data_IF_174736962171
#
_entry.id   IF_174736962171
#
_cell.length_a   1.000
_cell.length_b   1.000
_cell.length_c   1.000
_cell.angle_alpha   90.00
_cell.angle_beta   90.00
_cell.angle_gamma   90.00
#
_symmetry.space_group_name_H-M   'P 1'
#
loop_
_entity.id
_entity.type
_entity.pdbx_description
1 polymer ?
#
# COMPACT_ATOMS: atom_id res chain seq x y z
N UNK A 1 -6.96 -34.47 -9.07
CA UNK A 1 -7.20 -33.23 -8.05
C UNK A 1 -6.11 -32.50 -8.33
N UNK A 2 -5.70 -31.44 -8.70
CA UNK A 2 -4.92 -30.32 -8.59
C UNK A 2 -4.97 -29.50 -7.80
N UNK A 3 -3.74 -30.22 -7.46
CA UNK A 3 -3.22 -29.26 -5.74
C UNK A 3 -3.39 -27.42 -5.62
N UNK A 4 -3.81 -26.97 -6.46
CA UNK A 4 -4.83 -25.44 -7.01
C UNK A 4 -6.12 -25.49 -6.27
N UNK A 5 -6.65 -26.72 -7.14
CA UNK A 5 -8.17 -27.25 -6.70
C UNK A 5 -8.83 -27.06 -5.07
N UNK A 6 -7.68 -27.84 -4.31
CA UNK A 6 -8.09 -27.89 -3.02
C UNK A 6 -7.39 -26.86 -2.31
N UNK A 7 -6.36 -25.93 -2.72
CA UNK A 7 -6.05 -24.73 -1.97
C UNK A 7 -7.44 -23.63 -2.33
N UNK A 8 -7.92 -23.49 -3.24
CA UNK A 8 -9.04 -22.59 -3.37
C UNK A 8 -10.24 -23.01 -3.06
N UNK A 9 -10.50 -24.75 -2.70
CA UNK A 9 -11.97 -24.75 -2.11
C UNK A 9 -11.44 -24.31 -0.66
N UNK A 10 -10.45 -24.43 0.32
CA UNK A 10 -10.00 -23.97 1.67
C UNK A 10 -10.52 -22.94 1.77
N UNK A 11 -10.37 -21.63 0.85
CA UNK A 11 -10.27 -20.67 1.05
C UNK A 11 -11.72 -20.05 0.81
N UNK A 12 -12.51 -20.72 -0.14
CA UNK A 12 -13.83 -20.90 -0.45
C UNK A 12 -13.73 -19.76 -1.62
N UNK A 13 -12.99 -20.21 -2.65
CA UNK A 13 -12.86 -18.96 -3.61
C UNK A 13 -13.08 -20.13 -4.80
N UNK A 14 -13.99 -18.95 -5.79
CA UNK A 14 -14.90 -19.85 -6.99
C UNK A 14 -13.27 -19.87 -7.68
N UNK A 15 -13.10 -20.76 -8.60
CA UNK A 15 -12.43 -20.37 -9.87
C UNK A 15 -12.22 -19.56 -10.65
N UNK A 16 -13.51 -18.69 -10.77
CA UNK A 16 -13.35 -17.06 -11.74
C UNK A 16 -13.11 -16.25 -10.74
N UNK A 17 -13.16 -16.48 -9.76
CA UNK A 17 -12.95 -14.97 -9.03
C UNK A 17 -11.45 -15.05 -8.64
N UNK A 18 -10.47 -16.01 -8.71
CA UNK A 18 -8.84 -15.95 -8.50
C UNK A 18 -8.38 -15.23 -9.05
N UNK A 19 -7.94 -14.53 -10.10
CA UNK A 19 -7.15 -13.73 -10.81
C UNK A 19 -7.32 -12.73 -9.77
N UNK A 20 -8.76 -12.41 -9.67
CA UNK A 20 -9.56 -11.06 -8.87
C UNK A 20 -8.97 -10.82 -7.48
N UNK A 21 -8.84 -12.08 -6.75
CA UNK A 21 -8.45 -12.24 -5.28
C UNK A 21 -6.80 -12.15 -5.26
N UNK A 22 -6.26 -12.43 -6.42
CA UNK A 22 -4.68 -12.66 -6.56
C UNK A 22 -4.14 -11.12 -6.99
N UNK A 23 -5.04 -10.42 -7.59
CA UNK A 23 -4.72 -9.17 -7.88
C UNK A 23 -4.56 -8.37 -6.63
N UNK A 24 -5.57 -8.44 -6.14
CA UNK A 24 -6.06 -7.41 -4.54
C UNK A 24 -4.65 -7.75 -3.51
N UNK A 25 -4.49 -9.38 -3.51
CA UNK A 25 -3.43 -9.63 -2.41
C UNK A 25 -2.18 -9.23 -2.81
N UNK A 26 -1.78 -9.22 -3.74
CA UNK A 26 -0.41 -8.89 -4.53
C UNK A 26 -0.40 -7.21 -3.96
N UNK A 27 -1.71 -6.70 -4.68
CA UNK A 27 -1.67 -4.80 -4.11
C UNK A 27 -1.22 -4.54 -2.79
N UNK A 28 -1.97 -5.68 -1.85
CA UNK A 28 -2.06 -5.22 -0.69
C UNK A 28 -0.31 -5.65 -0.27
N UNK A 29 -0.20 -6.43 -0.30
CA UNK A 29 1.10 -7.04 -0.32
C UNK A 29 2.42 -6.50 -0.51
N UNK A 30 2.66 -5.76 -2.27
CA UNK A 30 4.06 -4.91 -1.66
C UNK A 30 3.88 -3.50 -1.57
N UNK A 31 2.15 -3.48 -1.24
CA UNK A 31 2.35 -1.75 -0.56
C UNK A 31 2.31 -2.15 1.22
N UNK A 32 2.01 -2.99 1.52
CA UNK A 32 1.69 -3.19 3.26
C UNK A 32 3.54 -3.63 3.16
N UNK A 33 4.38 -4.52 2.19
CA UNK A 33 5.79 -4.79 2.30
C UNK A 33 6.59 -3.03 2.55
N UNK A 34 6.26 -2.35 1.51
CA UNK A 34 6.76 -0.84 1.15
C UNK A 34 6.58 0.04 2.53
N UNK A 35 5.17 0.00 3.06
CA UNK A 35 4.89 0.21 4.18
C UNK A 35 5.95 0.42 5.42
N UNK A 36 5.36 -1.35 5.29
CA UNK A 36 6.57 -1.58 6.90
C UNK A 36 7.83 -1.34 6.46
N UNK A 37 8.22 -1.17 5.65
CA UNK A 37 9.86 -0.80 5.60
C UNK A 37 10.11 0.95 5.78
N UNK A 38 9.32 1.13 5.36
CA UNK A 38 9.00 2.99 5.74
C UNK A 38 8.82 3.35 6.97
N UNK A 39 7.71 2.16 7.59
CA UNK A 39 8.11 2.48 9.02
C UNK A 39 8.69 2.01 9.85
N UNK A 40 9.32 0.86 9.17
CA UNK A 40 11.03 0.86 10.29
C UNK A 40 11.75 1.87 10.04
N UNK A 41 12.27 2.27 8.79
CA UNK A 41 13.31 3.46 8.76
C UNK A 41 12.52 4.85 9.78
N UNK A 42 11.59 4.85 9.68
CA UNK A 42 11.10 5.99 10.24
C UNK A 42 11.20 6.29 11.69
N UNK A 43 10.57 4.97 12.70
CA UNK A 43 10.29 4.90 13.91
C UNK A 43 12.01 4.57 14.35
N UNK A 44 12.79 3.81 13.56
CA UNK A 44 14.30 3.58 14.04
C UNK A 44 15.58 4.87 14.39
N UNK A 45 15.04 5.66 13.21
CA UNK A 45 16.08 7.14 13.35
C UNK A 45 14.96 8.08 13.72
N UNK A 46 13.96 8.46 14.22
CA UNK A 46 13.10 8.70 15.15
C UNK A 46 13.58 8.79 16.64
N UNK A 47 13.42 7.33 17.14
CA UNK A 47 14.14 6.78 18.47
C UNK A 47 15.19 7.10 18.34
N UNK A 48 16.22 6.92 17.49
CA UNK A 48 17.65 7.36 17.57
C UNK A 48 18.54 9.15 17.97
N UNK A 49 16.80 9.55 17.70
CA UNK A 49 17.35 11.39 18.29
C UNK A 49 16.60 11.49 19.62
N UNK A 50 15.30 10.78 19.61
CA UNK A 50 14.32 11.33 20.26
C UNK A 50 13.57 10.19 21.32
N UNK A 51 13.30 10.36 22.93
CA UNK A 51 12.77 9.76 23.68
C UNK A 51 11.71 9.16 23.48
N UNK A 52 10.93 8.45 23.31
CA UNK A 52 9.85 7.59 23.28
C UNK A 52 8.71 8.64 24.07
N UNK A 53 9.04 9.45 24.63
CA UNK A 53 7.76 10.00 25.28
C UNK A 53 7.38 11.36 24.13
N UNK A 54 8.70 11.81 23.06
CA UNK A 54 8.13 12.81 21.89
C UNK A 54 7.28 11.99 21.04
N UNK A 55 7.34 10.87 21.24
CA UNK A 55 5.61 10.15 19.93
C UNK A 55 4.36 10.73 20.63
N UNK A 56 3.96 11.58 21.63
CA UNK A 56 2.79 12.20 21.94
C UNK A 56 3.01 13.34 20.80
N UNK A 57 4.00 13.89 20.55
CA UNK A 57 3.74 15.11 19.02
C UNK A 57 3.58 14.47 17.60
N UNK A 58 4.15 13.11 18.09
CA UNK A 58 3.96 12.53 16.36
C UNK A 58 2.35 12.45 16.27
N UNK A 59 2.10 11.81 17.14
CA UNK A 59 0.20 11.68 17.25
C UNK A 59 -0.14 12.85 16.77
N UNK A 60 -0.21 13.96 17.42
CA UNK A 60 -0.68 15.20 17.28
C UNK A 60 -0.40 15.71 15.73
N UNK A 61 0.76 15.68 15.08
CA UNK A 61 0.95 15.55 14.22
C UNK A 61 0.35 15.11 13.23
N UNK A 62 0.61 13.47 13.05
CA UNK A 62 -0.10 12.43 12.45
C UNK A 62 -2.47 12.86 12.26
N UNK A 63 -2.56 13.22 13.56
CA UNK A 63 -4.27 13.87 13.70
C UNK A 63 -4.14 14.44 11.97
N UNK A 64 -3.36 15.89 12.37
CA UNK A 64 -3.43 16.95 11.74
C UNK A 64 -3.24 16.77 10.03
N UNK A 65 -2.22 15.97 9.50
CA UNK A 65 -1.87 15.26 8.41
C UNK A 65 -3.04 14.53 7.64
N UNK A 66 -3.62 13.14 9.01
CA UNK A 66 -4.75 12.17 8.39
C UNK A 66 -6.04 13.11 7.92
N UNK A 67 -6.61 14.38 9.02
CA UNK A 67 -7.39 15.36 8.36
C UNK A 67 -7.26 15.69 7.26
N UNK A 68 -5.86 16.76 6.63
CA UNK A 68 -6.04 16.78 5.74
C UNK A 68 -6.13 15.74 4.44
N UNK A 69 -5.12 14.95 4.80
CA UNK A 69 -5.43 13.29 3.86
C UNK A 69 -6.43 13.09 3.21
N UNK A 70 -7.03 12.70 4.29
CA UNK A 70 -9.09 12.60 4.55
C UNK A 70 -9.64 13.47 2.89
N UNK A 71 -9.61 14.78 3.43
CA UNK A 71 -9.99 15.71 2.65
C UNK A 71 -9.77 15.25 1.27
N UNK A 72 -8.49 15.54 0.98
CA UNK A 72 -7.74 15.59 -0.24
C UNK A 72 -8.34 14.11 -1.28
N UNK A 73 -8.09 13.00 -0.44
CA UNK A 73 -8.70 11.62 -0.57
C UNK A 73 -10.23 11.88 -1.18
N UNK A 74 -10.62 12.09 -0.13
CA UNK A 74 -12.51 12.36 -1.09
C UNK A 74 -12.31 13.00 -2.16
N UNK A 75 -11.52 14.35 -2.20
CA UNK A 75 -11.78 15.51 -3.37
C UNK A 75 -11.07 14.20 -5.02
N UNK A 76 -10.45 13.52 -4.45
CA UNK A 76 -10.01 12.61 -5.60
C UNK A 76 -10.28 11.73 -6.02
N UNK A 77 -10.92 11.08 -5.27
CA UNK A 77 -12.07 10.06 -5.23
C UNK A 77 -13.60 10.45 -6.67
N UNK A 78 -14.27 11.52 -5.93
CA UNK A 78 -14.99 12.26 -6.80
C UNK A 78 -15.01 12.56 -8.08
N UNK A 79 -12.98 12.60 -8.62
CA UNK A 79 -12.81 13.14 -9.80
C UNK A 79 -12.19 12.24 -10.59
N UNK A 80 -11.86 11.32 -10.00
CA UNK A 80 -11.03 10.05 -10.65
C UNK A 80 -12.10 8.69 -10.75
N UNK A 81 -11.73 8.63 -11.67
CA UNK A 81 -12.15 6.81 -12.20
C UNK A 81 -11.08 5.72 -10.95
N UNK A 82 -11.69 4.95 -10.20
CA UNK A 82 -11.18 3.81 -9.54
C UNK A 82 -9.40 3.72 -9.66
N UNK A 83 -9.61 3.20 -11.31
CA UNK A 83 -8.28 2.79 -11.42
C UNK A 83 -7.31 3.72 -11.81
N UNK A 84 -7.94 4.88 -12.35
CA UNK A 84 -6.92 6.09 -11.94
C UNK A 84 -6.67 6.92 -10.67
N UNK A 85 -7.48 6.31 -9.57
CA UNK A 85 -7.64 7.01 -8.12
C UNK A 85 -6.27 5.63 -7.56
N UNK A 86 -6.61 4.62 -7.62
CA UNK A 86 -5.56 3.62 -7.24
C UNK A 86 -3.92 3.74 -7.45
N UNK A 87 -3.83 4.32 -9.33
CA UNK A 87 -2.77 4.24 -9.54
C UNK A 87 -1.99 6.13 -9.06
N UNK A 88 -2.61 6.58 -9.09
CA UNK A 88 -2.72 8.16 -8.53
C UNK A 88 -2.13 7.91 -7.13
N UNK A 89 -2.72 7.48 -6.27
CA UNK A 89 -2.66 6.95 -4.73
C UNK A 89 -1.03 6.31 -4.57
N UNK A 90 -0.85 5.02 -5.24
CA UNK A 90 0.10 4.41 -4.91
C UNK A 90 1.50 5.70 -5.62
N UNK A 91 1.37 6.10 -6.59
CA UNK A 91 2.19 7.10 -7.21
C UNK A 91 2.47 8.03 -5.74
N UNK A 92 1.59 8.86 -5.32
CA UNK A 92 1.91 9.56 -4.13
C UNK A 92 2.61 8.89 -2.75
N UNK A 93 2.19 7.32 -2.41
CA UNK A 93 2.58 6.67 -1.91
C UNK A 93 4.08 6.65 -2.32
N UNK A 94 4.61 6.37 -3.18
CA UNK A 94 5.78 6.57 -3.79
C UNK A 94 6.82 7.34 -3.78
N UNK A 95 5.99 8.58 -4.57
CA UNK A 95 6.92 9.57 -4.18
C UNK A 95 7.33 10.28 -2.96
N UNK A 96 6.28 9.98 -2.20
CA UNK A 96 6.27 10.51 -0.53
C UNK A 96 7.58 10.09 0.15
N UNK A 97 7.98 8.67 -0.17
CA UNK A 97 8.94 7.62 -0.29
C UNK A 97 10.07 8.06 -0.47
N UNK A 98 10.22 8.67 -1.65
CA UNK A 98 11.44 8.89 -1.91
C UNK A 98 11.96 10.57 -1.95
N UNK A 99 10.54 11.53 -1.81
CA UNK A 99 10.94 12.64 -0.98
C UNK A 99 11.89 12.79 0.81
N UNK A 100 11.33 11.56 1.21
CA UNK A 100 11.84 11.66 2.64
C UNK A 100 13.03 11.03 2.63
N UNK A 101 13.47 10.18 1.68
CA UNK A 101 14.99 9.79 1.58
C UNK A 101 15.62 11.01 0.52
N UNK A 102 15.46 11.81 0.22
CA UNK A 102 16.22 12.43 -0.73
C UNK A 102 15.96 13.81 0.65
N UNK A 103 15.33 14.00 1.03
CA UNK A 103 15.21 15.03 2.42
C UNK A 103 16.19 14.46 3.11
N UNK A 104 16.15 13.46 3.89
CA UNK A 104 17.18 13.29 4.58
C UNK A 104 18.95 13.92 4.35
N UNK A 105 19.19 14.29 2.87
CA UNK A 105 20.68 14.55 2.44
C UNK A 105 20.43 16.65 2.88
N UNK A 106 19.01 16.84 2.42
CA UNK A 106 19.17 18.04 2.48
C UNK A 106 19.00 18.70 3.69
N UNK A 107 17.94 18.01 4.36
CA UNK A 107 17.42 18.62 6.10
C UNK A 107 17.85 18.08 7.12
N UNK A 108 18.18 18.89 8.00
CA UNK A 108 19.10 18.75 9.50
C UNK A 108 18.34 18.73 10.46
N UNK A 109 17.27 19.35 10.09
CA UNK A 109 16.58 19.77 11.39
C UNK A 109 15.51 18.66 12.09
N UNK A 110 15.87 18.50 13.22
CA UNK A 110 14.64 17.96 13.81
C UNK A 110 13.33 17.60 13.61
N UNK A 111 12.75 18.51 13.26
CA UNK A 111 11.04 18.48 13.02
C UNK A 111 11.04 17.41 11.66
N UNK A 112 12.03 17.34 10.66
CA UNK A 112 12.42 16.53 9.54
C UNK A 112 11.54 14.91 10.41
N UNK A 113 11.93 14.85 11.24
CA UNK A 113 11.91 13.24 11.61
C UNK A 113 10.31 12.99 12.22
N UNK A 114 9.83 14.33 12.85
CA UNK A 114 8.33 13.92 13.65
C UNK A 114 7.65 13.85 12.15
N UNK A 115 7.87 14.91 10.76
CA UNK A 115 7.18 14.66 10.11
C UNK A 115 7.00 13.54 9.22
N UNK A 116 8.31 12.92 9.05
CA UNK A 116 8.50 11.63 8.74
C UNK A 116 7.93 10.19 8.96
N UNK A 117 7.79 10.49 10.44
CA UNK A 117 7.21 9.59 11.57
C UNK A 117 5.36 9.75 11.07
N UNK A 118 5.09 10.38 11.37
CA UNK A 118 3.74 11.18 11.66
C UNK A 118 3.03 10.90 10.12
N UNK A 119 3.88 10.67 8.62
CA UNK A 119 3.46 10.63 7.24
C UNK A 119 3.23 9.07 7.24
N UNK A 120 3.83 7.86 8.20
CA UNK A 120 3.41 6.31 7.81
C UNK A 120 1.93 6.20 8.13
N UNK A 121 1.34 7.08 8.77
CA UNK A 121 0.28 7.00 9.51
C UNK A 121 -0.92 7.43 8.23
N UNK A 122 -0.28 8.40 7.19
CA UNK A 122 -1.00 8.97 6.28
C UNK A 122 -0.78 7.63 4.80
N UNK A 123 0.41 7.33 4.51
CA UNK A 123 0.75 6.10 3.62
C UNK A 123 -0.06 5.01 4.10
N UNK A 124 -0.57 4.69 5.47
CA UNK A 124 -1.08 3.53 6.22
C UNK A 124 -3.32 4.02 5.69
N UNK A 125 -3.22 5.50 6.21
CA UNK A 125 -4.86 5.50 5.76
C UNK A 125 -4.92 5.65 4.05
N UNK A 126 -4.15 6.05 3.34
CA UNK A 126 -4.05 6.18 1.69
C UNK A 126 -4.11 4.75 1.48
N UNK A 127 -3.60 3.80 1.78
CA UNK A 127 -3.80 2.08 1.25
C UNK A 127 -4.36 1.50 1.61
N UNK A 128 -5.15 1.62 2.88
CA UNK A 128 -6.77 1.49 3.08
C UNK A 128 -7.57 2.11 2.43
N UNK A 129 -7.73 3.22 2.18
CA UNK A 129 -8.73 3.76 1.10
C UNK A 129 -8.80 3.20 0.10
N UNK A 130 -7.66 2.89 -0.92
CA UNK A 130 -7.38 2.57 -2.28
C UNK A 130 -7.63 1.29 -2.11
N UNK A 131 -7.42 0.40 -1.11
CA UNK A 131 -7.69 -1.34 -0.84
C UNK A 131 -9.13 -1.12 -0.73
N UNK A 132 -9.75 -0.66 -0.04
CA UNK A 132 -11.19 -0.73 0.69
C UNK A 132 -11.69 -0.39 -0.74
N UNK A 133 -11.63 0.74 -1.25
CA UNK A 133 -11.98 1.28 -2.30
C UNK A 133 -12.10 0.19 -3.64
N UNK A 134 -11.14 -0.25 -3.84
CA UNK A 134 -11.12 -1.14 -4.92
C UNK A 134 -11.81 -2.56 -4.93
N UNK A 135 -11.80 -2.92 -3.61
CA UNK A 135 -12.93 -4.25 -2.77
C UNK A 135 -14.16 -3.97 -3.26
N UNK A 136 -14.95 -2.72 -2.78
CA UNK A 136 -16.10 -2.73 -2.80
C UNK A 136 -16.85 -2.57 -4.18
N UNK A 137 -15.83 -2.20 -5.40
CA UNK A 137 -16.81 -1.99 -6.53
C UNK A 137 -16.30 -3.30 -7.28
N UNK A 138 -15.10 -4.12 -6.85
CA UNK A 138 -14.66 -5.60 -7.61
C UNK A 138 -15.73 -6.45 -7.08
N UNK A 139 -16.32 -6.55 -5.85
CA UNK A 139 -17.04 -7.87 -5.82
C UNK A 139 -18.59 -7.26 -5.49
N UNK A 140 -19.21 -8.62 -5.46
CA UNK A 140 -20.69 -8.14 -4.80
C UNK A 140 -20.93 -8.31 -3.56
N UNK A 141 -21.34 -7.69 -2.73
CA UNK A 141 -22.03 -8.00 -1.24
C UNK A 141 -21.63 -9.30 -0.87
N UNK A 142 -22.19 -10.84 -1.28
CA UNK A 142 -22.01 -11.59 -1.16
C UNK A 142 -20.38 -12.16 -1.31
N UNK A 143 -19.75 -12.28 -2.52
CA UNK A 143 -18.60 -12.05 -2.33
C UNK A 143 -17.71 -11.39 -1.53
N UNK A 144 -18.17 -10.14 -1.42
CA UNK A 144 -17.40 -9.69 -0.31
C UNK A 144 -17.18 -9.95 0.92
N UNK A 145 -18.77 -10.44 1.68
CA UNK A 145 -18.56 -10.98 2.85
C UNK A 145 -17.67 -12.34 2.99
N UNK A 146 -17.60 -13.04 2.48
CA UNK A 146 -16.68 -14.33 1.76
C UNK A 146 -15.00 -13.96 1.62
N UNK A 147 -14.78 -12.80 1.02
CA UNK A 147 -13.41 -13.25 0.60
C UNK A 147 -13.05 -12.17 1.15
N UNK A 148 -13.43 -10.96 1.68
CA UNK A 148 -12.68 -9.96 2.47
C UNK A 148 -11.62 -10.66 3.47
N UNK A 149 -11.93 -11.96 4.41
CA UNK A 149 -11.00 -12.49 5.08
C UNK A 149 -9.45 -12.72 4.51
N UNK A 150 -9.86 -13.41 3.26
CA UNK A 150 -8.49 -13.93 2.54
C UNK A 150 -7.84 -12.60 1.59
N UNK A 151 -8.59 -11.57 1.18
CA UNK A 151 -7.92 -10.71 0.15
C UNK A 151 -6.91 -9.43 1.49
N UNK A 152 -7.74 -9.10 2.49
CA UNK A 152 -6.95 -8.58 3.40
C UNK A 152 -6.17 -9.43 4.49
N UNK A 153 -6.07 -10.38 3.96
CA UNK A 153 -5.21 -11.59 4.89
C UNK A 153 -3.20 -11.12 4.20
N UNK A 154 -3.17 -10.53 2.96
CA UNK A 154 -2.07 -10.24 2.16
C UNK A 154 -1.45 -8.94 3.22
N UNK A 155 -2.02 -8.09 3.61
CA UNK A 155 -1.37 -7.52 4.81
C UNK A 155 -0.27 -7.55 5.59
N UNK A 156 -0.78 -8.68 6.38
CA UNK A 156 -0.19 -9.75 7.25
C UNK A 156 1.24 -9.73 6.74
N UNK A 157 1.43 -11.26 6.25
CA UNK A 157 2.85 -11.34 5.77
C UNK A 157 3.00 -10.40 5.14
N UNK A 158 3.02 -9.42 4.59
CA UNK A 158 3.58 -8.33 3.97
C UNK A 158 4.34 -7.90 5.26
N UNK A 159 3.38 -7.09 5.92
CA UNK A 159 4.50 -6.67 6.71
C UNK A 159 5.15 -7.59 7.59
N UNK A 160 5.02 -8.35 7.71
CA UNK A 160 5.95 -9.56 8.60
C UNK A 160 7.21 -9.68 7.81
N UNK A 161 7.05 -10.33 6.41
CA UNK A 161 8.00 -10.07 5.14
C UNK A 161 8.93 -8.80 5.60
N UNK A 162 7.76 -7.47 5.82
CA UNK A 162 8.75 -6.41 5.36
C UNK A 162 9.30 -5.57 6.46
N UNK A 163 9.46 -6.13 7.62
CA UNK A 163 9.75 -6.23 8.92
C UNK A 163 11.06 -7.25 9.00
N UNK A 164 11.11 -8.33 8.28
CA UNK A 164 12.10 -9.37 8.78
C UNK A 164 13.20 -8.73 7.22
N UNK A 165 12.67 -8.24 6.69
CA UNK A 165 13.92 -7.83 5.35
C UNK A 165 14.43 -6.18 5.90
N UNK A 166 13.78 -5.70 6.78
CA UNK A 166 14.18 -4.29 7.50
C UNK A 166 15.09 -4.79 8.64
N UNK A 167 14.92 -6.01 9.21
CA UNK A 167 15.98 -6.79 10.26
C UNK A 167 16.97 -7.00 9.71
N UNK A 168 16.75 -7.78 9.03
CA UNK A 168 18.08 -8.36 8.15
C UNK A 168 19.17 -7.37 7.23
N UNK A 169 18.68 -6.61 6.22
CA UNK A 169 18.84 -5.37 5.91
C UNK A 169 19.67 -4.11 6.64
N UNK A 170 19.22 -3.88 7.53
CA UNK A 170 19.29 -2.66 8.81
C UNK A 170 21.45 -2.80 8.53
N UNK A 171 21.54 -3.58 8.97
CA UNK A 171 23.61 -3.92 9.53
C UNK A 171 24.07 -3.82 8.11
N UNK A 172 24.00 -3.41 6.57
CA UNK A 172 24.21 -3.92 5.56
C UNK A 172 24.04 -2.49 4.98
N UNK A 173 22.75 -2.21 4.61
CA UNK A 173 22.24 -0.46 4.04
C UNK A 173 22.10 0.78 4.71
N UNK A 174 21.74 0.07 6.14
CA UNK A 174 21.59 1.48 7.33
C UNK A 174 19.77 1.80 6.94
N UNK A 175 19.63 2.04 7.90
CA UNK A 175 18.16 2.60 8.51
C UNK A 175 17.58 3.43 6.91
N UNK A 176 18.26 4.24 6.49
CA UNK A 176 17.85 5.30 5.65
C UNK A 176 17.47 5.00 4.48
N UNK A 177 17.87 3.61 3.16
CA UNK A 177 17.79 3.02 2.36
C UNK A 177 16.73 1.99 2.61
N UNK A 178 16.41 2.26 3.67
CA UNK A 178 15.12 0.97 3.75
C UNK A 178 14.04 2.05 3.03
N UNK A 179 14.12 3.47 3.03
CA UNK A 179 13.27 4.09 2.31
C UNK A 179 13.08 4.26 1.31
N UNK A 180 14.52 3.94 0.50
CA UNK A 180 14.41 3.72 -0.95
C UNK A 180 13.86 2.34 -1.07
N UNK A 181 14.15 1.14 -0.24
CA UNK A 181 13.36 -0.14 -0.90
C UNK A 181 11.81 0.26 -0.62
N UNK A 182 11.75 0.72 0.39
CA UNK A 182 9.94 0.81 0.19
C UNK A 182 9.69 1.80 -1.25
N UNK A 183 10.20 2.74 -1.47
CA UNK A 183 9.68 3.35 -2.81
C UNK A 183 9.35 1.90 -3.42
N UNK A 184 10.76 1.31 -3.89
CA UNK A 184 10.66 0.07 -4.98
C UNK A 184 9.50 -1.15 -4.50
N UNK A 185 9.16 -0.89 -3.07
CA UNK A 185 8.12 -2.05 -3.00
C UNK A 185 6.59 -1.25 -4.20
N UNK A 186 6.55 -0.30 -3.65
CA UNK A 186 5.68 0.58 -4.10
C UNK A 186 5.83 0.57 -5.94
N UNK A 187 6.69 0.82 -6.26
CA UNK A 187 6.57 0.87 -7.77
C UNK A 187 6.08 -1.14 -8.71
N UNK A 188 6.96 -1.63 -7.80
CA UNK A 188 6.08 -2.89 -8.13
C UNK A 188 5.12 -3.72 -7.53
N UNK A 189 4.06 -2.60 -6.93
CA UNK A 189 2.83 -2.57 -6.57
C UNK A 189 2.28 -1.61 -7.89
N UNK A 190 2.84 -0.86 -8.68
CA UNK A 190 2.46 0.12 -9.59
C UNK A 190 2.70 -0.73 -10.42
N UNK A 191 3.59 -1.12 -10.96
CA UNK A 191 3.79 -2.21 -12.00
C UNK A 191 2.72 -3.06 -11.82
N UNK A 192 2.22 -4.15 -11.70
CA UNK A 192 1.01 -4.53 -11.34
C UNK A 192 -0.25 -4.26 -11.39
N UNK A 193 -0.25 -3.20 -10.77
CA UNK A 193 -1.44 -2.35 -10.76
C UNK A 193 -1.93 -2.15 -12.80
N UNK A 194 -0.65 -1.44 -13.17
CA UNK A 194 -1.18 -1.26 -14.76
C UNK A 194 -0.95 -2.63 -15.62
N UNK A 195 -0.65 -3.69 -15.18
CA UNK A 195 -0.28 -4.08 -16.36
C UNK A 195 -1.64 -5.20 -16.51
N UNK A 196 -2.53 -5.44 -14.93
CA UNK A 196 -3.68 -5.79 -15.27
C UNK A 196 -4.69 -4.43 -15.94
N UNK A 197 -4.87 -3.38 -15.79
CA UNK A 197 -5.85 -2.23 -16.65
C UNK A 197 -5.80 -2.63 -17.63
N UNK A 198 -4.59 -2.85 -18.16
CA UNK A 198 -4.17 -3.18 -19.79
C UNK A 198 -5.26 -4.21 -20.40
N UNK A 199 -5.43 -5.43 -19.26
CA UNK A 199 -5.76 -6.45 -19.98
C UNK A 199 -7.47 -6.15 -19.73
N UNK A 200 -7.95 -5.44 -18.73
CA UNK A 200 -9.48 -5.60 -18.68
C UNK A 200 -9.87 -4.68 -19.53
N UNK A 201 -8.87 -3.52 -20.26
CA UNK A 201 -9.84 -2.68 -21.16
C UNK A 201 -9.54 -3.03 -22.39
N UNK A 202 -8.81 -4.13 -22.41
CA UNK A 202 -8.61 -5.36 -23.92
C UNK A 202 -9.64 -6.25 -23.99
N UNK A 203 -10.36 -6.79 -22.71
CA UNK A 203 -11.39 -7.37 -23.08
C UNK A 203 -12.14 -7.12 -22.71
N UNK A 204 -13.00 -5.75 -22.46
CA UNK A 204 -14.00 -5.18 -22.88
C UNK A 204 -14.12 -4.68 -24.42
N UNK A 205 -12.85 -3.90 -25.06
CA UNK A 205 -13.01 -3.73 -26.41
C UNK A 205 -13.61 -5.06 -27.15
N UNK A 206 -12.81 -6.05 -27.10
CA UNK A 206 -13.19 -7.20 -27.27
C UNK A 206 -14.67 -7.73 -27.34
N UNK A 207 -14.93 -7.40 -26.49
CA UNK A 207 -16.99 -7.62 -26.39
C UNK A 207 -17.75 -7.11 -26.83
N UNK A 208 -17.18 -5.83 -27.07
CA UNK A 208 -17.85 -4.75 -27.40
C UNK A 208 -18.28 -4.89 -28.80
N UNK A 209 -17.01 -5.33 -29.99
CA UNK A 209 -16.46 -5.58 -30.91
C UNK A 209 -17.19 -6.80 -31.68
N UNK A 210 -18.20 -7.94 -30.57
CA UNK A 210 -18.64 -8.49 -30.48
C UNK A 210 -20.32 -9.14 -30.89
N UNK A 211 -20.57 -7.15 -30.07
CA UNK A 211 -21.69 -7.29 -29.98
C UNK A 211 -22.35 -6.15 -30.54
N UNK A 212 -21.85 -5.25 -31.57
CA UNK A 212 -21.72 -4.86 -32.94
C UNK A 212 -21.95 -5.49 -34.09
#
# INVERSE_FOLDING_TARGET
MNPSSRFLKLLNIHPGEWPLVQKLFSLQFFQGAGIALFFTAAISQFLEKFPISELAYVFIISAFLLWIAGIVSNKLEHKLSLQKLSVVMTLIMATSMLFFWLGEFVFSGNWFYYIMLAWFNVLYLINNLEFWGLAAQLYDVRQSKRLFGVISSGDIPAKFLGYTIALLAIPFIGTQNLLLAGFFGMLFSLFFNLKQFSHENKKSKSVSYYLS
#
